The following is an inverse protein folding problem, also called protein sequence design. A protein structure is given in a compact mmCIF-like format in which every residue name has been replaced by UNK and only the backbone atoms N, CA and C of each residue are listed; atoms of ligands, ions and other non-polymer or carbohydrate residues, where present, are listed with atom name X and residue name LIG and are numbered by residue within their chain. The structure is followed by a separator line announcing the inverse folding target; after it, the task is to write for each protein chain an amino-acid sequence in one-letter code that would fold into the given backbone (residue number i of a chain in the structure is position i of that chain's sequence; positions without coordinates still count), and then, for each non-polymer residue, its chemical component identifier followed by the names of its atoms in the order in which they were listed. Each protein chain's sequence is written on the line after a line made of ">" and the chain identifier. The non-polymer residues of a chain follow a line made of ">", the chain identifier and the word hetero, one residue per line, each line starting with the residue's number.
data_IF_566604493396
#
_entry.id   IF_566604493396
#
_cell.length_a   1.000
_cell.length_b   1.000
_cell.length_c   1.000
_cell.angle_alpha   90.00
_cell.angle_beta   90.00
_cell.angle_gamma   90.00
#
_symmetry.space_group_name_H-M   'P 1'
#
loop_
_entity.id
_entity.type
_entity.pdbx_description
1 polymer ?
#
# COMPACT_ATOMS: atom_id res chain seq x y z
N UNK A 1 -16.97 -6.77 -30.25
CA UNK A 1 -16.20 -5.73 -28.47
C UNK A 1 -17.29 -5.24 -27.83
N UNK A 2 -18.02 -4.70 -28.33
CA UNK A 2 -18.74 -4.12 -27.02
C UNK A 2 -19.22 -5.06 -25.79
N UNK A 3 -19.61 -6.43 -26.52
CA UNK A 3 -20.38 -7.63 -25.65
C UNK A 3 -19.20 -8.06 -24.47
N UNK A 4 -17.87 -8.54 -25.39
CA UNK A 4 -16.80 -8.78 -24.70
C UNK A 4 -16.51 -7.94 -22.94
N UNK A 5 -16.15 -6.42 -23.32
CA UNK A 5 -15.95 -5.80 -22.62
C UNK A 5 -17.40 -5.41 -21.44
N UNK A 6 -18.47 -5.74 -22.19
CA UNK A 6 -19.71 -5.25 -20.90
C UNK A 6 -19.45 -6.67 -20.18
N UNK A 7 -18.80 -8.23 -20.38
CA UNK A 7 -19.14 -9.15 -19.37
C UNK A 7 -17.60 -8.78 -18.75
N UNK A 8 -16.65 -8.18 -19.16
CA UNK A 8 -15.64 -7.98 -18.61
C UNK A 8 -15.52 -6.81 -17.67
N UNK A 9 -16.12 -5.67 -18.55
CA UNK A 9 -16.60 -4.81 -16.96
C UNK A 9 -17.51 -5.14 -16.12
N UNK A 10 -18.51 -6.32 -16.12
CA UNK A 10 -18.78 -6.73 -14.72
C UNK A 10 -18.43 -7.41 -13.66
N UNK A 11 -17.64 -8.49 -14.49
CA UNK A 11 -16.71 -9.39 -13.85
C UNK A 11 -15.82 -8.74 -13.17
N UNK A 12 -14.81 -7.35 -13.71
CA UNK A 12 -14.08 -6.42 -13.40
C UNK A 12 -14.54 -5.70 -12.33
N UNK A 13 -16.41 -5.44 -12.24
CA UNK A 13 -16.68 -4.68 -11.16
C UNK A 13 -16.91 -5.56 -9.90
N UNK A 14 -17.36 -6.48 -10.24
CA UNK A 14 -17.17 -7.50 -8.95
C UNK A 14 -16.12 -7.86 -8.15
N UNK A 15 -14.85 -8.27 -8.89
CA UNK A 15 -13.76 -8.12 -8.44
C UNK A 15 -13.42 -6.88 -7.42
N UNK A 16 -13.44 -6.14 -8.51
CA UNK A 16 -13.28 -4.37 -7.83
C UNK A 16 -13.54 -4.01 -6.59
N UNK A 17 -14.88 -4.37 -6.22
CA UNK A 17 -15.81 -4.47 -5.24
C UNK A 17 -15.80 -5.07 -4.02
N UNK A 18 -15.74 -6.36 -4.66
CA UNK A 18 -15.27 -7.42 -3.65
C UNK A 18 -14.40 -8.32 -2.87
N UNK A 19 -13.26 -7.33 -3.63
CA UNK A 19 -12.06 -7.73 -3.10
C UNK A 19 -11.33 -7.98 -1.98
N UNK A 20 -10.59 -8.70 -1.17
CA UNK A 20 -10.49 -8.32 0.15
C UNK A 20 -8.62 -7.09 0.06
N UNK A 21 -8.85 -6.85 -1.13
CA UNK A 21 -7.81 -5.79 -1.62
C UNK A 21 -7.78 -3.93 -1.49
N UNK A 22 -7.07 -3.64 -1.01
CA UNK A 22 -7.49 -2.01 -1.79
C UNK A 22 -6.93 -2.02 -3.16
N UNK A 23 -7.37 -1.14 -3.72
CA UNK A 23 -7.17 -0.86 -5.45
C UNK A 23 -7.31 0.77 -5.71
N UNK A 24 -6.36 1.03 -5.89
CA UNK A 24 -6.11 2.45 -6.62
C UNK A 24 -5.50 2.39 -8.12
N UNK A 25 -5.91 3.27 -9.02
CA UNK A 25 -5.34 3.58 -9.84
C UNK A 25 -4.99 5.00 -9.99
N UNK A 26 -3.43 4.89 -10.61
CA UNK A 26 -2.97 6.50 -10.48
C UNK A 26 -2.73 7.00 -12.46
N UNK A 27 -2.89 7.94 -12.48
CA UNK A 27 -2.54 8.44 -13.87
C UNK A 27 -0.63 8.97 -13.89
N UNK A 28 -0.36 9.27 -14.78
CA UNK A 28 1.25 9.66 -15.09
C UNK A 28 1.79 10.64 -14.01
N UNK A 29 0.65 11.68 -13.78
CA UNK A 29 1.24 12.49 -12.38
C UNK A 29 0.20 12.73 -10.77
N UNK A 30 0.75 10.97 -10.84
CA UNK A 30 -0.01 10.60 -9.44
C UNK A 30 -1.18 10.67 -9.10
N UNK A 31 -2.22 11.30 -9.88
CA UNK A 31 -2.92 11.54 -9.26
C UNK A 31 -4.33 10.34 -9.77
N UNK A 32 -5.33 10.55 -8.52
CA UNK A 32 -6.26 9.30 -8.42
C UNK A 32 -7.25 9.16 -9.18
N UNK A 33 -7.14 8.14 -9.81
CA UNK A 33 -8.45 7.83 -10.93
C UNK A 33 -9.18 7.24 -10.27
N UNK A 34 -8.76 6.18 -10.11
CA UNK A 34 -10.00 5.01 -9.56
C UNK A 34 -9.64 4.29 -8.40
N UNK A 35 -10.31 4.16 -6.84
CA UNK A 35 -10.05 3.69 -6.09
C UNK A 35 -11.52 2.60 -5.72
N UNK A 36 -11.13 1.63 -4.65
CA UNK A 36 -12.50 0.55 -4.76
C UNK A 36 -12.84 0.70 -3.33
N UNK A 37 -13.83 0.10 -3.17
CA UNK A 37 -14.61 0.21 -1.80
C UNK A 37 -13.44 0.02 -0.55
N UNK A 38 -12.65 -1.10 -0.41
CA UNK A 38 -11.85 -1.43 0.28
C UNK A 38 -10.79 -0.35 0.87
N UNK A 39 -9.98 0.44 -0.32
CA UNK A 39 -9.58 0.86 -0.06
C UNK A 39 -9.62 2.48 0.54
N UNK A 40 -11.44 2.55 0.48
CA UNK A 40 -11.96 3.88 0.86
C UNK A 40 -11.89 3.59 2.08
N UNK A 41 -12.34 2.27 2.90
CA UNK A 41 -12.79 2.15 4.02
C UNK A 41 -11.18 1.73 4.68
N UNK A 42 -9.97 1.59 4.72
CA UNK A 42 -8.78 1.31 4.89
C UNK A 42 -8.58 2.85 5.16
N UNK A 43 -8.54 3.80 4.48
CA UNK A 43 -7.45 4.86 4.72
C UNK A 43 -8.29 5.90 5.34
N UNK A 44 -10.66 5.98 5.36
CA UNK A 44 -11.48 6.46 6.18
C UNK A 44 -11.91 7.27 5.20
N UNK A 45 -11.99 7.52 4.02
CA UNK A 45 -12.01 8.54 2.71
C UNK A 45 -13.31 8.22 1.87
N UNK A 46 -14.23 8.73 1.56
CA UNK A 46 -15.05 8.49 1.05
C UNK A 46 -14.34 8.82 -0.97
N UNK A 47 -15.01 7.86 -1.80
CA UNK A 47 -14.40 7.77 -2.73
C UNK A 47 -14.50 9.24 -3.73
N UNK A 48 -15.80 10.56 -3.43
CA UNK A 48 -15.37 11.60 -4.26
C UNK A 48 -14.63 12.73 -3.06
N UNK A 49 -14.15 12.14 -2.12
CA UNK A 49 -13.01 13.07 -1.55
C UNK A 49 -11.69 12.58 -2.17
N UNK A 50 -11.16 11.20 -3.03
CA UNK A 50 -9.84 10.94 -3.21
C UNK A 50 -9.83 11.05 -4.63
N UNK A 51 -11.11 10.67 -5.65
CA UNK A 51 -11.00 10.73 -7.04
C UNK A 51 -10.45 12.66 -7.68
N UNK A 52 -9.61 12.57 -8.37
CA UNK A 52 -9.00 13.67 -8.92
C UNK A 52 -7.57 14.04 -8.26
N UNK A 53 -7.94 13.91 -6.88
CA UNK A 53 -6.92 14.03 -5.65
C UNK A 53 -5.77 13.72 -6.26
N UNK A 54 -4.10 13.89 -6.06
CA UNK A 54 -2.82 14.06 -5.89
C UNK A 54 -2.81 12.96 -4.82
N UNK A 55 -1.91 11.60 -5.17
CA UNK A 55 -1.63 10.66 -4.14
C UNK A 55 -0.79 10.96 -2.86
N UNK A 56 -0.32 12.19 -3.12
CA UNK A 56 0.08 12.90 -2.15
C UNK A 56 -0.44 13.36 -0.86
N UNK A 57 -1.75 13.07 -1.03
CA UNK A 57 -2.97 13.45 0.13
C UNK A 57 -2.92 11.99 1.17
N UNK A 58 -2.42 11.20 0.48
CA UNK A 58 -2.01 9.72 1.19
C UNK A 58 -1.05 8.96 2.11
N UNK A 59 0.14 10.47 1.24
CA UNK A 59 1.10 10.24 2.28
C UNK A 59 1.77 10.55 3.58
N UNK A 60 2.38 10.36 4.35
CA UNK A 60 2.97 10.81 5.73
C UNK A 60 3.48 11.87 5.69
N UNK A 61 4.45 12.30 4.22
CA UNK A 61 4.83 13.65 4.14
C UNK A 61 4.89 13.98 2.74
N UNK A 62 5.85 15.44 2.66
CA UNK A 62 6.56 15.17 0.68
C UNK A 62 7.46 14.41 0.66
N UNK A 63 8.38 14.39 1.34
CA UNK A 63 9.37 13.47 1.10
C UNK A 63 9.55 12.03 1.29
N UNK A 64 8.21 11.40 2.14
CA UNK A 64 7.86 10.41 1.67
C UNK A 64 6.74 9.56 0.47
N UNK A 65 6.25 11.15 -0.24
CA UNK A 65 5.77 11.47 -1.76
C UNK A 65 6.67 11.13 -2.69
N UNK A 66 7.89 11.50 -2.54
CA UNK A 66 8.77 12.15 -3.20
C UNK A 66 9.59 10.49 -3.73
N UNK A 67 10.11 9.79 -2.16
CA UNK A 67 10.67 9.10 -1.90
C UNK A 67 10.06 7.76 -2.58
N UNK A 68 8.58 7.16 -2.51
CA UNK A 68 8.03 6.43 -3.23
C UNK A 68 7.72 6.54 -4.57
N UNK A 69 7.83 7.92 -5.24
CA UNK A 69 7.92 8.15 -6.59
C UNK A 69 9.47 7.65 -7.12
N UNK A 70 10.19 7.99 -6.79
CA UNK A 70 11.47 7.27 -7.01
C UNK A 70 12.14 5.77 -7.31
N UNK A 71 10.97 5.22 -5.97
CA UNK A 71 11.66 3.96 -5.37
C UNK A 71 9.91 2.82 -6.05
N UNK A 72 9.12 3.52 -6.22
CA UNK A 72 8.12 2.68 -6.32
C UNK A 72 7.64 2.77 -7.86
N UNK A 73 6.78 4.06 -7.39
CA UNK A 73 5.99 5.00 -8.97
C UNK A 73 6.59 4.53 -10.12
N UNK A 74 8.26 5.36 -10.29
CA UNK A 74 8.87 5.38 -11.83
C UNK A 74 9.44 4.00 -12.25
N UNK A 75 9.23 3.04 -10.83
CA UNK A 75 9.97 1.62 -11.65
C UNK A 75 9.04 0.71 -12.28
N UNK A 76 7.76 1.06 -11.90
CA UNK A 76 6.66 0.43 -12.56
C UNK A 76 6.05 1.10 -13.74
N UNK A 77 6.48 2.49 -13.59
CA UNK A 77 6.04 2.67 -15.38
C UNK A 77 7.11 2.20 -16.45
N UNK A 78 8.38 2.15 -15.94
CA UNK A 78 9.49 1.65 -16.60
C UNK A 78 9.26 -0.17 -16.49
N UNK A 79 7.59 -0.70 -16.46
CA UNK A 79 7.20 -2.14 -16.23
C UNK A 79 8.73 -2.97 -15.44
N UNK A 80 9.21 -2.26 -14.69
CA UNK A 80 9.63 -3.46 -13.56
C UNK A 80 8.40 -3.62 -11.97
N UNK A 81 8.61 -4.83 -11.82
CA UNK A 81 7.64 -5.59 -10.27
C UNK A 81 7.91 -4.52 -9.06
N UNK A 82 7.19 -4.34 -8.43
CA UNK A 82 7.26 -3.47 -7.65
C UNK A 82 6.58 -4.17 -6.19
N UNK A 83 7.09 -4.63 -5.30
CA UNK A 83 6.05 -5.76 -3.68
C UNK A 83 7.14 -4.66 -2.66
N UNK A 84 6.72 -3.44 -1.81
CA UNK A 84 7.27 -2.95 -0.88
C UNK A 84 6.24 -3.18 -0.04
N UNK A 85 6.67 -3.17 1.42
CA UNK A 85 6.02 -2.64 3.07
C UNK A 85 6.26 -0.59 2.90
N UNK A 86 5.35 -0.12 2.88
CA UNK A 86 5.40 1.40 3.35
C UNK A 86 4.38 1.94 3.74
N UNK A 87 4.51 3.26 4.55
CA UNK A 87 3.61 3.70 5.37
C UNK A 87 3.08 4.82 4.30
N UNK A 88 1.85 4.91 4.66
CA UNK A 88 0.84 5.86 3.91
C UNK A 88 -0.17 6.86 5.68
N UNK A 89 -0.52 7.38 5.35
CA UNK A 89 -1.84 7.91 6.39
C UNK A 89 -3.18 7.85 6.09
N UNK A 90 -3.88 7.29 6.84
CA UNK A 90 -5.72 8.34 7.01
C UNK A 90 -5.91 9.26 6.98
N UNK A 91 -7.40 9.60 6.69
CA UNK A 91 -7.86 10.82 6.41
C UNK A 91 -7.44 11.34 8.07
N UNK A 92 -7.76 10.68 8.75
CA UNK A 92 -7.35 11.43 10.59
C UNK A 92 -6.65 11.58 10.82
N UNK A 93 -5.21 11.21 9.88
CA UNK A 93 -3.64 11.29 10.26
C UNK A 93 -3.16 10.38 11.01
N UNK A 94 -3.56 9.31 11.01
CA UNK A 94 -2.87 7.98 11.88
C UNK A 94 -2.46 7.50 10.82
N UNK A 95 -1.12 6.63 10.92
CA UNK A 95 -0.17 5.84 10.13
C UNK A 95 -0.82 4.62 9.89
N UNK A 96 -1.07 4.38 8.91
CA UNK A 96 -1.41 2.92 8.32
C UNK A 96 0.03 2.49 7.12
N UNK A 97 0.24 1.22 7.41
CA UNK A 97 1.39 0.32 7.01
C UNK A 97 0.56 -0.23 5.51
N UNK A 98 0.76 -0.38 4.48
CA UNK A 98 0.52 -1.24 3.42
C UNK A 98 1.67 -1.66 3.27
N UNK A 99 1.36 -3.43 2.67
CA UNK A 99 1.82 -4.33 1.26
C UNK A 99 1.20 -3.45 0.43
N UNK A 100 2.53 -2.90 -0.44
CA UNK A 100 1.94 -2.77 -2.04
C UNK A 100 2.45 -2.96 -3.22
N UNK A 101 1.86 -3.39 -4.12
CA UNK A 101 2.39 -3.90 -5.26
C UNK A 101 1.61 -3.10 -6.22
N UNK A 102 2.54 -3.10 -7.63
CA UNK A 102 1.97 -2.09 -8.39
C UNK A 102 2.52 -2.54 -9.94
N UNK A 103 0.84 -2.31 -10.83
CA UNK A 103 1.61 -2.88 -12.30
C UNK A 103 1.28 -2.12 -13.11
N UNK A 104 1.97 -1.80 -14.24
CA UNK A 104 1.12 -0.81 -15.29
C UNK A 104 -0.49 -1.47 -15.89
N UNK A 105 -0.82 -0.26 -16.07
CA UNK A 105 -2.00 -0.36 -16.91
C UNK A 105 -1.45 -0.92 -17.92
N UNK A 106 -2.05 -2.04 -19.07
CA UNK A 106 -1.79 -2.09 -20.79
C UNK A 106 -2.42 -0.45 -20.94
N UNK A 107 -1.93 -0.33 -22.07
CA UNK A 107 -2.09 0.91 -23.30
C UNK A 107 -2.64 2.07 -22.75
N UNK A 108 -1.96 2.06 -21.39
CA UNK A 108 -2.46 3.10 -20.81
C UNK A 108 -0.98 4.12 -20.06
N UNK A 109 -1.13 5.29 -19.97
CA UNK A 109 0.29 5.67 -18.95
C UNK A 109 -0.46 5.82 -17.71
N UNK A 110 -0.98 4.75 -16.89
CA UNK A 110 -1.08 4.30 -15.53
C UNK A 110 -0.86 3.50 -15.13
N UNK A 111 -0.91 3.54 -13.14
CA UNK A 111 -0.08 2.40 -12.74
C UNK A 111 -1.63 1.42 -11.48
N UNK A 112 -1.59 0.44 -11.74
CA UNK A 112 -2.49 -0.17 -10.83
C UNK A 112 -1.90 -0.06 -9.46
N UNK A 113 -2.32 -0.21 -8.31
CA UNK A 113 -1.82 -0.61 -7.08
C UNK A 113 -2.52 -1.24 -6.36
N UNK A 114 -2.25 -2.54 -5.79
CA UNK A 114 -3.01 -3.35 -4.87
C UNK A 114 -2.15 -3.55 -3.32
N UNK A 115 -3.30 -2.80 -2.45
CA UNK A 115 -2.77 -2.91 -0.76
C UNK A 115 -3.26 -4.06 0.04
N UNK A 116 -2.37 -4.05 0.86
CA UNK A 116 -3.12 -4.97 2.16
C UNK A 116 -2.36 -4.24 2.71
N UNK A 117 -3.07 -4.08 4.52
CA UNK A 117 -3.05 -3.71 5.21
C UNK A 117 -2.56 -4.41 6.56
N UNK A 118 -1.07 -4.09 6.76
CA UNK A 118 -0.09 -4.66 7.36
C UNK A 118 0.74 -4.11 8.57
N UNK A 119 -0.74 -3.43 8.94
CA UNK A 119 -0.21 -2.48 10.45
C UNK A 119 -0.04 -3.33 11.77
N UNK A 120 -1.02 -3.86 11.73
CA UNK A 120 -1.15 -5.10 13.49
C UNK A 120 0.23 -5.63 13.47
N UNK A 121 0.48 -6.39 11.67
CA UNK A 121 1.93 -6.85 12.02
C UNK A 121 3.16 -6.27 12.07
N UNK A 122 3.21 -5.37 11.40
CA UNK A 122 4.22 -3.97 11.71
C UNK A 122 3.93 -3.81 13.42
N UNK A 123 2.97 -3.41 14.00
CA UNK A 123 3.06 -3.44 15.36
C UNK A 123 3.63 -4.31 16.61
N UNK A 124 3.18 -5.38 15.69
CA UNK A 124 3.63 -7.18 16.57
C UNK A 124 5.02 -7.01 16.21
N UNK A 125 5.49 -7.02 15.63
CA UNK A 125 7.27 -7.02 15.06
C UNK A 125 7.98 -6.27 16.09
N UNK A 126 7.49 -4.54 15.81
CA UNK A 126 8.21 -4.08 16.13
C UNK A 126 8.09 -4.03 18.23
N UNK A 127 7.16 -4.62 18.70
CA UNK A 127 6.96 -4.56 20.00
C UNK A 127 7.99 -5.61 20.48
N UNK A 128 8.11 -6.56 19.60
CA UNK A 128 9.05 -7.84 20.09
C UNK A 128 10.19 -7.43 19.65
N UNK A 129 10.94 -6.69 18.90
CA UNK A 129 11.99 -6.18 19.01
C UNK A 129 12.38 -5.34 20.29
N UNK A 130 11.57 -4.61 20.55
CA UNK A 130 11.36 -3.85 21.80
C UNK A 130 11.91 -4.54 23.16
N UNK A 131 10.80 -5.83 23.08
CA UNK A 131 10.68 -6.81 24.20
C UNK A 131 12.17 -7.21 24.21
N UNK A 132 12.40 -7.76 22.98
CA UNK A 132 14.03 -8.16 22.79
C UNK A 132 15.49 -6.92 23.41
N UNK A 133 15.31 -6.52 22.67
CA UNK A 133 16.01 -5.35 23.22
C UNK A 133 15.77 -4.86 24.80
N UNK A 134 15.04 -5.14 25.65
CA UNK A 134 14.89 -4.73 27.19
C UNK A 134 15.68 -6.00 27.41
N UNK A 135 15.04 -7.42 26.98
CA UNK A 135 15.84 -8.50 27.59
C UNK A 135 17.64 -8.43 27.58
N UNK A 136 17.66 -8.11 26.54
CA UNK A 136 19.34 -8.07 26.50
C UNK A 136 19.78 -7.71 26.97
N UNK A 137 19.31 -6.49 27.94
CA UNK A 137 20.32 -5.84 28.70
C UNK A 137 20.37 -6.50 30.18
N UNK A 138 19.63 -7.57 30.58
CA UNK A 138 19.52 -8.57 31.77
C UNK A 138 19.87 -10.01 31.31
N UNK A 139 20.00 -10.08 30.46
CA UNK A 139 20.17 -11.33 29.53
C UNK A 139 22.36 -11.87 29.60
N UNK A 140 23.09 -12.74 30.02
CA UNK A 140 24.28 -12.67 29.34
C UNK A 140 24.29 -12.59 27.56
N UNK A 141 25.10 -12.01 26.51
CA UNK A 141 25.01 -12.56 25.34
C UNK A 141 24.77 -14.24 25.06
N UNK A 142 25.23 -15.07 25.68
CA UNK A 142 25.29 -16.56 25.02
C UNK A 142 23.34 -16.92 25.54
N UNK A 143 22.73 -16.60 26.86
CA UNK A 143 22.07 -17.06 26.98
C UNK A 143 20.63 -16.18 25.76
N UNK A 144 20.85 -14.84 25.55
CA UNK A 144 19.99 -13.90 24.87
C UNK A 144 20.10 -14.68 23.55
N UNK A 145 21.53 -14.78 22.83
CA UNK A 145 21.33 -15.33 21.14
C UNK A 145 20.83 -17.27 21.54
N UNK A 146 21.09 -17.80 22.27
CA UNK A 146 20.18 -19.18 22.49
C UNK A 146 18.54 -18.94 22.70
N UNK A 147 18.15 -17.64 22.85
CA UNK A 147 16.75 -17.76 22.83
C UNK A 147 16.07 -17.04 21.60
N UNK A 148 17.26 -15.85 20.89
CA UNK A 148 16.65 -15.34 20.08
C UNK A 148 17.11 -15.46 18.13
N UNK A 149 18.03 -16.17 18.70
CA UNK A 149 19.07 -16.90 17.06
C UNK A 149 18.32 -18.12 17.01
N UNK A 150 17.11 -18.57 16.46
CA UNK A 150 16.58 -19.54 16.06
C UNK A 150 16.97 -19.85 15.07
#
# INVERSE_FOLDING_TARGET
>A
MIFKNNQLSSRFKQVFHNTGFGIMIVDKNRNLIEVNPKFCRMLGFKREELIGENAQIIHISNKAYKDFGEKAFNLVRNKRPVNLDWPFKKKNNEKIWFRIAGDPVADKDEVLWTVVDITERVKAKNKIEILASKLSRYLSPQVYQSIFSG
#
